data_IF_778362757259
#
_entry.id   IF_778362757259
#
_cell.length_a   1.000
_cell.length_b   1.000
_cell.length_c   1.000
_cell.angle_alpha   90.00
_cell.angle_beta   90.00
_cell.angle_gamma   90.00
#
_symmetry.space_group_name_H-M   'P 1'
#
loop_
_entity.id
_entity.type
_entity.pdbx_description
1 polymer ?
#
# COMPACT_ATOMS: atom_id res chain seq x y z
N UNK A 1 -5.30 12.95 15.04
CA UNK A 1 -5.85 13.13 12.94
C UNK A 1 -5.14 12.67 12.58
N UNK A 2 -5.97 11.66 11.00
CA UNK A 2 -5.03 11.55 10.03
C UNK A 2 -4.67 12.64 9.07
N UNK A 3 -3.75 12.20 8.37
CA UNK A 3 -2.83 13.12 7.70
C UNK A 3 -2.71 12.40 5.73
N UNK A 4 -3.63 11.81 5.29
CA UNK A 4 -3.20 10.88 4.41
C UNK A 4 -2.69 11.42 2.99
N UNK A 5 -2.19 12.41 3.29
CA UNK A 5 -1.75 13.58 1.82
C UNK A 5 -0.42 13.39 1.99
N UNK A 6 -0.14 13.59 3.53
CA UNK A 6 1.21 14.09 3.94
C UNK A 6 1.80 12.61 4.21
N UNK A 7 1.17 11.22 4.60
CA UNK A 7 1.81 10.18 4.42
C UNK A 7 2.22 9.44 2.94
N UNK A 8 0.92 10.02 1.61
CA UNK A 8 1.52 9.74 0.79
C UNK A 8 2.25 10.26 0.33
N UNK A 9 2.77 11.54 0.99
CA UNK A 9 4.08 11.53 0.19
C UNK A 9 5.42 11.79 1.03
N UNK A 10 5.12 10.74 1.63
CA UNK A 10 6.39 9.75 2.75
C UNK A 10 6.85 8.79 1.66
N UNK A 11 5.98 8.16 1.09
CA UNK A 11 5.96 6.64 0.21
C UNK A 11 7.04 6.94 -0.70
N UNK A 12 7.74 6.02 -0.95
CA UNK A 12 8.68 5.65 -1.83
C UNK A 12 8.57 4.70 -2.50
N UNK A 13 8.63 4.90 -3.71
CA UNK A 13 8.70 3.75 -4.55
C UNK A 13 10.05 3.39 -5.10
N UNK A 14 10.22 1.51 -4.30
CA UNK A 14 11.44 0.97 -4.25
C UNK A 14 11.53 -0.32 -5.53
N UNK A 15 10.76 -0.63 -5.81
CA UNK A 15 10.69 -1.65 -7.08
C UNK A 15 9.39 -1.19 -7.82
N UNK A 16 9.55 -0.98 -9.16
CA UNK A 16 8.69 -1.27 -10.09
C UNK A 16 8.48 -1.85 -11.09
N UNK A 17 7.96 -3.13 -11.69
CA UNK A 17 7.31 -3.57 -12.66
C UNK A 17 6.20 -4.16 -13.06
N UNK A 18 5.59 -4.61 -14.22
CA UNK A 18 4.07 -5.01 -14.04
C UNK A 18 3.71 -6.24 -13.30
N UNK A 19 2.82 -5.89 -12.87
CA UNK A 19 2.42 -7.11 -11.61
C UNK A 19 3.15 -6.92 -10.36
N UNK A 20 3.82 -6.15 -9.84
CA UNK A 20 4.87 -5.94 -8.86
C UNK A 20 5.30 -4.75 -8.23
N UNK A 21 4.71 -4.10 -7.12
CA UNK A 21 5.06 -2.65 -6.71
C UNK A 21 5.89 -2.85 -5.24
N UNK A 22 6.68 -2.70 -5.28
CA UNK A 22 7.04 -2.59 -3.82
C UNK A 22 7.59 -0.79 -3.24
N UNK A 23 6.99 -0.54 -2.22
CA UNK A 23 7.41 0.72 -1.29
C UNK A 23 7.87 0.37 -0.39
N UNK A 24 7.82 1.72 0.22
CA UNK A 24 8.24 2.13 1.43
C UNK A 24 7.52 3.00 2.15
N UNK A 25 7.46 2.43 2.94
CA UNK A 25 6.04 3.48 4.21
C UNK A 25 6.81 4.62 5.40
N UNK A 26 6.34 5.46 5.31
CA UNK A 26 6.36 6.09 6.88
C UNK A 26 6.12 5.12 8.08
N UNK A 27 6.88 4.84 9.33
CA UNK A 27 6.98 4.85 10.67
C UNK A 27 5.35 4.55 10.99
N UNK A 28 4.71 5.67 10.82
CA UNK A 28 3.34 5.92 10.99
C UNK A 28 2.54 4.86 10.83
N UNK A 29 2.90 4.18 9.47
CA UNK A 29 2.00 3.11 8.87
C UNK A 29 2.09 2.26 9.21
N UNK A 30 3.32 1.70 9.45
CA UNK A 30 3.84 0.51 10.20
C UNK A 30 3.80 -0.04 11.51
N UNK A 31 3.08 0.67 12.20
CA UNK A 31 3.00 -0.23 13.24
C UNK A 31 1.29 0.11 13.67
N UNK A 32 0.78 -1.24 14.60
CA UNK A 32 -0.62 -1.42 14.90
C UNK A 32 -1.85 -1.43 14.06
N UNK A 33 -2.73 -0.99 14.26
CA UNK A 33 -4.11 -0.98 13.71
C UNK A 33 -4.15 -0.74 12.18
N UNK A 34 -3.34 0.19 12.18
CA UNK A 34 -3.04 1.12 10.95
C UNK A 34 -2.12 0.03 9.90
N UNK A 35 -0.96 -0.73 10.33
CA UNK A 35 -0.99 -1.53 9.15
C UNK A 35 -1.62 -2.62 9.33
N UNK A 36 -2.07 -3.24 9.91
CA UNK A 36 -3.18 -4.27 9.57
C UNK A 36 -4.49 -3.49 8.37
N UNK A 37 -4.53 -2.40 8.52
CA UNK A 37 -6.03 -2.38 8.02
C UNK A 37 -5.07 -1.88 6.68
N UNK A 38 -3.97 -1.45 6.44
CA UNK A 38 -3.72 -1.49 4.70
C UNK A 38 -3.66 -2.50 4.22
N UNK A 39 -2.96 -3.73 4.91
CA UNK A 39 -2.54 -5.21 4.25
C UNK A 39 -4.25 -5.65 4.25
N UNK A 40 -5.13 -5.72 5.27
CA UNK A 40 -6.47 -6.11 5.01
C UNK A 40 -7.12 -5.10 3.48
N UNK A 41 -7.24 -3.84 3.95
CA UNK A 41 -7.71 -3.14 2.34
C UNK A 41 -7.24 -3.62 1.62
N UNK A 42 -5.85 -3.58 1.30
CA UNK A 42 -5.21 -3.53 -0.27
C UNK A 42 -5.46 -5.23 -0.88
N UNK A 43 -5.61 -5.94 0.06
CA UNK A 43 -6.13 -7.83 -0.33
C UNK A 43 -7.45 -7.62 -0.92
N UNK A 44 -8.54 -6.78 -0.23
CA UNK A 44 -9.87 -6.79 -0.53
C UNK A 44 -10.12 -6.03 -2.48
N UNK A 45 -9.15 -5.46 -3.13
CA UNK A 45 -9.20 -4.82 -4.11
C UNK A 45 -9.04 -5.58 -5.44
N UNK A 46 -9.79 -5.53 -5.95
CA UNK A 46 -9.50 -6.97 -7.23
C UNK A 46 -8.20 -6.22 -8.25
N UNK A 47 -7.72 -7.03 -8.15
CA UNK A 47 -6.40 -7.00 -9.05
C UNK A 47 -5.31 -7.39 -8.25
N UNK A 48 -5.63 -7.36 -6.78
CA UNK A 48 -4.48 -7.15 -6.08
C UNK A 48 -4.60 -8.60 -5.30
N UNK A 49 -3.45 -9.81 -5.74
CA UNK A 49 -3.65 -11.04 -5.07
C UNK A 49 -2.73 -11.05 -3.77
N UNK A 50 -2.00 -10.22 -3.67
CA UNK A 50 -0.98 -10.54 -2.90
C UNK A 50 -0.35 -9.21 -2.20
N UNK A 51 -1.07 -8.44 -0.80
CA UNK A 51 -0.35 -7.29 -0.15
C UNK A 51 0.15 -7.73 1.19
N UNK A 52 1.31 -7.66 1.04
CA UNK A 52 2.26 -8.27 2.57
C UNK A 52 3.04 -6.34 3.23
N UNK A 53 3.09 -6.53 4.35
CA UNK A 53 3.66 -5.20 4.83
C UNK A 53 4.96 -6.08 5.68
N UNK A 54 5.91 -5.47 5.67
CA UNK A 54 7.67 -5.98 6.33
C UNK A 54 7.60 -5.11 7.29
N UNK A 55 6.69 -4.77 8.55
CA UNK A 55 6.82 -3.96 9.58
C UNK A 55 8.47 -3.49 10.10
N UNK A 56 9.25 -4.27 10.13
CA UNK A 56 10.31 -4.14 10.53
C UNK A 56 11.39 -3.12 9.70
N UNK A 57 11.01 -3.67 8.05
CA UNK A 57 11.89 -2.54 6.90
C UNK A 57 10.89 -1.44 6.80
N UNK A 58 9.57 -1.60 6.93
CA UNK A 58 8.65 -0.20 6.25
C UNK A 58 8.67 -0.40 4.99
N UNK A 59 8.34 -2.14 4.50
CA UNK A 59 8.11 -2.09 3.25
C UNK A 59 6.81 -3.29 2.89
N UNK A 60 6.33 -2.35 1.73
CA UNK A 60 5.12 -2.87 1.49
C UNK A 60 4.84 -3.48 0.23
N UNK A 61 5.07 -5.20 0.24
CA UNK A 61 5.08 -5.62 -1.43
C UNK A 61 3.79 -5.96 -1.88
N UNK A 62 3.63 -5.38 -2.99
CA UNK A 62 2.09 -6.10 -3.37
C UNK A 62 2.42 -6.25 -5.05
N UNK A 63 1.62 -7.53 -5.05
CA UNK A 63 1.40 -8.45 -6.49
C UNK A 63 -0.24 -7.78 -7.19
N UNK A 64 0.10 -7.96 -8.05
CA UNK A 64 -1.11 -7.52 -8.47
C UNK A 64 -1.25 -8.28 -10.33
N UNK A 65 -2.71 -8.60 -10.75
CA UNK A 65 -2.64 -8.86 -12.10
C UNK A 65 -2.70 -7.76 -13.08
N UNK A 66 -1.47 -7.41 -14.14
CA UNK A 66 -1.81 -6.30 -14.79
C UNK A 66 -2.43 -6.60 -15.75
N UNK A 67 -3.10 -7.19 -16.19
CA UNK A 67 -4.75 -7.34 -16.64
C UNK A 67 -5.84 -7.16 -16.11
N UNK A 68 -5.98 -6.67 -14.80
CA UNK A 68 -6.63 -6.80 -14.36
C UNK A 68 -6.66 -4.82 -13.68
N UNK A 69 -5.40 -4.64 -13.23
CA UNK A 69 -5.49 -3.14 -12.37
C UNK A 69 -3.91 -2.93 -12.61
N UNK A 70 -3.65 -1.94 -13.49
CA UNK A 70 -2.15 -1.41 -13.61
C UNK A 70 -1.76 -0.84 -12.53
N UNK A 71 -0.70 -0.34 -12.29
CA UNK A 71 0.16 -0.01 -11.66
C UNK A 71 -0.77 1.31 -11.16
N UNK A 72 -1.16 2.12 -11.93
CA UNK A 72 -1.74 3.46 -11.31
C UNK A 72 -3.19 3.35 -10.37
N UNK A 73 -3.67 2.16 -11.05
CA UNK A 73 -4.84 1.51 -9.95
C UNK A 73 -4.64 1.28 -8.53
N UNK A 74 -3.53 0.29 -8.39
CA UNK A 74 -2.43 -0.02 -7.30
C UNK A 74 -2.34 1.43 -6.15
N UNK A 75 -2.28 2.25 -6.86
CA UNK A 75 -1.73 3.42 -6.02
C UNK A 75 -3.01 4.25 -5.45
N UNK A 76 -3.54 4.40 -6.53
CA UNK A 76 -4.87 5.09 -6.10
C UNK A 76 -5.64 4.36 -4.95
N UNK A 77 -5.90 2.67 -5.24
CA UNK A 77 -6.49 1.79 -3.95
C UNK A 77 -5.42 1.77 -2.95
N UNK A 78 -3.98 2.08 -2.72
CA UNK A 78 -3.49 2.36 -1.63
C UNK A 78 -3.58 3.86 -0.96
N UNK A 79 -4.08 5.03 -1.57
CA UNK A 79 -4.31 5.67 -1.03
C UNK A 79 -5.95 6.14 -0.81
N UNK A 80 -6.80 5.29 -1.52
CA UNK A 80 -7.89 5.17 -0.54
C UNK A 80 -7.71 4.55 0.81
N UNK A 81 -7.09 3.97 1.32
CA UNK A 81 -6.91 3.34 2.26
C UNK A 81 -6.35 4.00 3.27
N UNK A 82 -5.62 5.05 2.72
CA UNK A 82 -5.01 5.87 3.44
C UNK A 82 -5.55 7.15 4.19
N UNK A 83 -6.97 7.13 3.40
CA UNK A 83 -7.97 8.31 3.84
C UNK A 83 -9.13 7.50 4.94
N UNK A 84 -9.39 6.00 4.86
CA UNK A 84 -9.87 5.57 6.28
C UNK A 84 -9.40 4.97 7.21
N UNK A 85 -7.32 5.63 7.34
CA UNK A 85 -7.21 5.23 8.56
C UNK A 85 -7.59 5.35 9.62
N UNK A 86 -7.47 5.08 11.32
CA UNK A 86 -7.43 5.67 12.35
C UNK A 86 -6.42 6.95 12.58
#
# INVERSE_FOLDING_TARGET
MSHPEEWARQIVVRHREPGHLRLQLPVALCTGPRADAIESGLRGVAGIYRATLYRDVRKLSLRYDPHQAGERDVVLALRAQLEHLP
#
